data_IF_145132333837
#
_entry.id   IF_145132333837
#
_cell.length_a   1.000
_cell.length_b   1.000
_cell.length_c   1.000
_cell.angle_alpha   90.00
_cell.angle_beta   90.00
_cell.angle_gamma   90.00
#
_symmetry.space_group_name_H-M   'P 1'
#
loop_
_entity.id
_entity.type
_entity.pdbx_description
1 polymer ?
#
# COMPACT_ATOMS: atom_id res chain seq x y z
N UNK A 1 -40.27 3.59 -37.24
CA UNK A 1 -40.56 4.13 -35.76
C UNK A 1 -38.90 3.53 -35.36
N UNK A 2 -37.75 4.10 -35.67
CA UNK A 2 -36.48 3.94 -34.85
C UNK A 2 -36.02 3.83 -33.36
N UNK A 3 -35.94 2.53 -32.84
CA UNK A 3 -35.26 2.44 -31.60
C UNK A 3 -35.09 2.86 -31.19
N UNK A 4 -33.89 3.83 -30.49
CA UNK A 4 -32.37 4.62 -30.48
C UNK A 4 -32.25 3.80 -28.78
N UNK A 5 -31.41 2.94 -29.08
CA UNK A 5 -30.90 2.38 -27.67
C UNK A 5 -30.10 3.18 -27.07
N UNK A 6 -30.09 3.82 -26.15
CA UNK A 6 -29.09 4.57 -25.55
C UNK A 6 -27.93 3.70 -24.49
N UNK A 7 -26.89 3.53 -25.00
CA UNK A 7 -25.73 2.78 -24.36
C UNK A 7 -25.18 3.79 -23.40
N UNK A 8 -25.64 3.51 -22.13
CA UNK A 8 -25.32 3.95 -20.98
C UNK A 8 -23.72 3.22 -20.18
N UNK A 9 -23.01 3.88 -21.42
CA UNK A 9 -21.54 3.70 -21.09
C UNK A 9 -20.98 4.32 -19.25
N UNK A 10 -20.70 3.39 -18.21
CA UNK A 10 -20.34 3.70 -17.28
C UNK A 10 -19.14 4.25 -17.08
N UNK A 11 -18.70 5.63 -17.68
CA UNK A 11 -17.93 6.47 -17.44
C UNK A 11 -17.06 6.37 -15.65
N UNK A 12 -16.12 5.70 -16.05
CA UNK A 12 -15.85 5.18 -13.87
C UNK A 12 -15.08 6.97 -14.04
N UNK A 13 -15.76 7.72 -13.40
CA UNK A 13 -15.09 8.73 -12.94
C UNK A 13 -13.50 8.41 -12.26
N UNK A 14 -12.56 9.38 -13.07
CA UNK A 14 -11.37 9.55 -11.98
C UNK A 14 -11.20 9.91 -10.92
N UNK A 15 -11.29 9.18 -9.77
CA UNK A 15 -10.84 9.85 -8.56
C UNK A 15 -10.12 10.95 -8.54
N UNK A 16 -10.40 12.06 -8.83
CA UNK A 16 -9.07 13.00 -9.00
C UNK A 16 -9.14 13.37 -7.31
N UNK A 17 -7.71 13.09 -6.53
CA UNK A 17 -7.25 13.60 -5.26
C UNK A 17 -7.62 13.48 -4.02
N UNK A 18 -8.87 12.54 -3.73
CA UNK A 18 -9.61 12.54 -2.26
C UNK A 18 -8.17 11.31 -1.89
N UNK A 19 -8.02 11.48 -0.65
CA UNK A 19 -7.51 10.29 0.47
C UNK A 19 -8.44 9.04 0.45
N UNK A 20 -7.83 8.17 -0.04
CA UNK A 20 -8.31 6.82 0.28
C UNK A 20 -9.14 6.63 1.93
N UNK A 21 -10.21 6.59 2.46
CA UNK A 21 -10.24 5.22 4.06
C UNK A 21 -10.91 4.50 3.60
N UNK A 22 -11.26 3.87 5.29
CA UNK A 22 -11.99 2.70 5.87
C UNK A 22 -13.21 2.72 4.96
N UNK A 23 -13.19 1.37 4.24
CA UNK A 23 -14.78 1.55 3.50
C UNK A 23 -14.45 1.23 2.19
N UNK A 24 -13.23 2.36 1.49
CA UNK A 24 -12.99 2.50 0.13
C UNK A 24 -12.23 0.68 -0.18
N UNK A 25 -12.62 0.32 -2.00
CA UNK A 25 -11.62 -0.56 -2.25
C UNK A 25 -10.45 -0.03 -2.40
N UNK A 26 -9.50 -1.17 -2.95
CA UNK A 26 -7.89 -0.74 -3.17
C UNK A 26 -8.27 -0.62 -4.86
N UNK A 27 -7.54 0.32 -5.15
CA UNK A 27 -7.63 1.07 -6.79
C UNK A 27 -7.04 0.19 -7.85
N UNK A 28 -7.27 0.25 -8.70
CA UNK A 28 -6.51 -0.49 -10.12
C UNK A 28 -4.74 -0.18 -9.88
N UNK A 29 -3.79 -0.83 -9.70
CA UNK A 29 -2.87 -0.48 -9.73
C UNK A 29 -1.76 -1.52 -10.25
N UNK A 30 -0.60 -1.59 -10.75
CA UNK A 30 0.53 -2.55 -11.01
C UNK A 30 1.26 -1.99 -10.77
N UNK A 31 2.59 -2.56 -10.09
CA UNK A 31 3.98 -2.49 -9.39
C UNK A 31 4.83 -3.91 -9.41
N UNK A 32 6.08 -3.57 -9.88
CA UNK A 32 6.96 -4.05 -9.82
C UNK A 32 7.99 -4.34 -8.46
N UNK A 33 8.41 -5.51 -7.79
CA UNK A 33 8.85 -5.59 -6.60
C UNK A 33 10.25 -5.42 -6.74
N UNK A 34 11.31 -5.40 -5.75
CA UNK A 34 12.36 -5.48 -5.62
C UNK A 34 13.09 -6.89 -6.23
N UNK A 35 12.56 -7.98 -5.87
CA UNK A 35 12.50 -9.17 -6.00
C UNK A 35 11.86 -9.74 -7.03
N UNK A 36 11.20 -9.31 -8.20
CA UNK A 36 10.96 -9.33 -9.46
C UNK A 36 9.63 -10.03 -9.40
N UNK A 37 8.80 -9.82 -8.16
CA UNK A 37 7.29 -9.89 -8.28
C UNK A 37 6.49 -8.77 -8.67
N UNK A 38 5.61 -9.38 -9.45
CA UNK A 38 4.80 -8.39 -9.93
C UNK A 38 3.05 -8.19 -9.27
N UNK A 39 3.06 -6.99 -8.51
CA UNK A 39 1.65 -7.15 -7.83
C UNK A 39 0.76 -6.05 -8.31
N UNK A 40 -0.41 -6.81 -7.89
CA UNK A 40 -1.77 -5.75 -8.50
C UNK A 40 -2.71 -5.80 -7.55
N UNK A 41 -3.55 -4.92 -7.26
CA UNK A 41 -4.94 -5.12 -6.83
C UNK A 41 -5.92 -6.53 -6.88
N UNK A 42 -5.52 -7.12 -7.65
CA UNK A 42 -6.22 -8.11 -7.78
C UNK A 42 -5.28 -8.99 -6.97
N UNK A 43 -3.66 -9.71 -6.68
CA UNK A 43 -3.05 -10.51 -5.91
C UNK A 43 -3.78 -10.17 -5.01
N UNK A 44 -3.47 -8.71 -4.44
CA UNK A 44 -3.76 -8.30 -3.37
C UNK A 44 -5.21 -8.38 -2.58
N UNK A 45 -6.16 -8.84 -3.85
CA UNK A 45 -8.03 -9.25 -3.15
C UNK A 45 -8.03 -10.93 -2.28
N UNK A 46 -6.67 -11.58 -2.33
CA UNK A 46 -7.09 -12.62 -2.51
C UNK A 46 -6.29 -13.41 -1.24
N UNK A 47 -6.01 -12.15 -0.45
CA UNK A 47 -5.46 -12.75 1.20
C UNK A 47 -5.95 -11.13 1.38
N UNK A 48 -5.70 -11.26 2.68
CA UNK A 48 -5.47 -10.52 3.84
C UNK A 48 -4.01 -9.44 3.23
N UNK A 49 -4.11 -7.92 2.91
CA UNK A 49 -2.86 -7.61 2.46
C UNK A 49 -2.73 -6.26 3.15
N UNK A 50 -1.30 -5.34 3.61
CA UNK A 50 -0.93 -4.44 3.54
C UNK A 50 -0.26 -3.39 2.69
N UNK A 51 -0.77 -2.48 2.59
CA UNK A 51 0.14 -1.61 1.41
C UNK A 51 0.98 -0.36 2.48
N UNK A 52 1.62 0.08 2.21
CA UNK A 52 2.55 1.11 2.51
C UNK A 52 3.13 1.57 1.73
N UNK A 53 2.90 3.31 2.03
CA UNK A 53 3.66 4.16 0.92
C UNK A 53 4.71 4.68 1.40
N UNK A 54 6.09 5.36 1.47
CA UNK A 54 7.05 5.46 1.76
C UNK A 54 7.86 6.60 1.19
N UNK A 55 9.08 7.42 1.69
CA UNK A 55 9.71 7.85 1.64
C UNK A 55 11.44 7.85 2.21
N UNK A 56 12.61 7.33 1.90
CA UNK A 56 13.88 7.10 2.52
C UNK A 56 14.04 8.03 3.23
N UNK A 57 13.65 9.55 3.03
CA UNK A 57 14.43 10.90 3.67
C UNK A 57 13.15 11.17 4.28
N UNK A 58 11.94 10.40 4.59
CA UNK A 58 10.94 11.40 4.94
C UNK A 58 11.38 10.84 6.97
N UNK A 59 11.29 11.29 7.90
CA UNK A 59 11.49 10.80 9.36
C UNK A 59 10.64 10.10 10.03
N UNK A 60 9.22 10.21 9.69
CA UNK A 60 8.20 9.20 10.16
C UNK A 60 8.56 7.81 9.46
N UNK A 61 8.69 8.02 7.94
CA UNK A 61 8.69 6.68 7.40
C UNK A 61 9.79 5.78 7.63
N UNK A 62 11.30 6.73 8.47
CA UNK A 62 12.34 5.81 9.05
C UNK A 62 12.20 5.40 10.37
N UNK A 63 11.04 5.82 10.83
CA UNK A 63 10.39 4.77 12.54
C UNK A 63 9.54 3.75 11.89
N UNK A 64 8.98 4.22 10.91
CA UNK A 64 7.66 2.71 10.94
C UNK A 64 8.51 1.98 10.14
N UNK A 65 9.31 1.70 9.13
CA UNK A 65 9.59 0.97 7.96
C UNK A 65 10.57 -0.11 9.07
N UNK A 66 11.18 -0.01 10.04
CA UNK A 66 11.32 -1.05 11.02
C UNK A 66 11.02 -2.08 11.15
N UNK A 67 9.50 -1.32 11.83
CA UNK A 67 8.38 -1.92 12.62
C UNK A 67 7.61 -2.59 11.26
N UNK A 68 7.52 -2.28 10.57
CA UNK A 68 7.13 -3.05 9.03
C UNK A 68 8.19 -3.92 8.42
N UNK A 69 9.19 -4.12 9.07
CA UNK A 69 10.02 -5.51 8.93
C UNK A 69 9.27 -6.47 9.77
N UNK A 70 9.79 -5.83 10.88
CA UNK A 70 9.20 -6.88 11.89
C UNK A 70 7.43 -7.51 11.46
N UNK A 71 6.62 -6.72 11.08
CA UNK A 71 5.12 -7.28 10.97
C UNK A 71 5.61 -8.24 9.67
N UNK A 72 6.72 -8.00 8.38
CA UNK A 72 6.69 -8.84 7.70
C UNK A 72 7.06 -10.22 7.77
N UNK A 73 8.30 -9.92 8.47
CA UNK A 73 8.73 -11.12 9.40
C UNK A 73 7.77 -12.21 10.16
N UNK A 74 6.95 -11.57 10.68
CA UNK A 74 5.57 -12.92 11.59
C UNK A 74 4.40 -12.81 10.54
N UNK A 75 4.30 -12.17 9.37
CA UNK A 75 3.04 -12.04 8.89
C UNK A 75 3.09 -12.97 7.24
N UNK A 76 4.22 -12.23 6.42
CA UNK A 76 4.41 -12.68 5.55
C UNK A 76 4.73 -14.71 5.14
N UNK A 77 5.38 -15.30 6.17
CA UNK A 77 5.28 -16.60 6.19
C UNK A 77 3.85 -17.07 6.49
N UNK A 78 2.47 -16.50 7.06
CA UNK A 78 1.11 -16.90 7.22
C UNK A 78 0.66 -16.93 6.59
N UNK A 79 1.33 -15.85 4.99
CA UNK A 79 0.46 -16.13 3.51
C UNK A 79 -0.36 -14.30 3.59
N UNK A 80 0.11 -13.24 4.33
CA UNK A 80 -0.44 -11.99 3.92
C UNK A 80 0.57 -11.42 3.48
N UNK A 81 -0.17 -10.46 2.73
CA UNK A 81 1.00 -10.12 1.28
C UNK A 81 1.05 -8.29 2.07
N UNK A 82 2.33 -8.11 2.24
CA UNK A 82 2.89 -7.01 2.29
C UNK A 82 3.85 -6.06 1.66
N UNK A 83 3.31 -5.16 0.66
CA UNK A 83 3.91 -4.49 -0.25
C UNK A 83 3.82 -3.20 0.29
N UNK A 84 5.34 -2.70 -0.17
CA UNK A 84 5.90 -1.45 -0.06
C UNK A 84 6.19 -0.75 -0.87
N UNK A 85 5.65 0.17 -0.85
CA UNK A 85 5.77 1.41 -2.35
C UNK A 85 6.48 2.67 -2.07
N UNK A 86 7.35 3.19 -2.81
CA UNK A 86 8.17 4.24 -2.51
C UNK A 86 7.08 5.23 -3.35
N UNK A 87 7.33 6.46 -2.96
CA UNK A 87 6.49 7.45 -3.81
C UNK A 87 7.58 8.60 -3.52
N UNK A 88 7.97 9.40 -5.21
CA UNK A 88 9.04 9.90 -5.41
C UNK A 88 10.52 9.62 -4.54
N UNK A 89 10.95 8.12 -4.84
CA UNK A 89 11.95 7.71 -4.54
C UNK A 89 13.07 7.06 -5.25
N UNK A 90 14.40 6.73 -5.19
CA UNK A 90 15.04 5.78 -6.60
C UNK A 90 15.15 5.05 -6.14
N UNK A 91 15.46 3.98 -6.79
CA UNK A 91 15.93 2.69 -6.28
C UNK A 91 17.32 2.65 -5.69
N UNK A 92 18.21 3.26 -6.06
CA UNK A 92 19.73 3.64 -5.01
C UNK A 92 19.43 3.94 -3.87
N UNK A 93 18.83 4.91 -4.01
CA UNK A 93 18.38 5.41 -2.32
C UNK A 93 17.82 4.75 -1.40
N UNK A 94 16.89 4.05 -2.16
CA UNK A 94 15.97 2.88 -0.94
C UNK A 94 16.87 1.82 -0.91
N UNK A 95 17.50 1.15 -1.70
CA UNK A 95 18.42 0.13 -1.65
C UNK A 95 19.74 0.41 -0.87
N UNK A 96 20.30 1.38 -0.77
CA UNK A 96 21.62 2.04 0.35
C UNK A 96 20.69 2.35 1.97
N UNK A 97 19.49 2.75 1.73
CA UNK A 97 18.68 2.85 2.89
C UNK A 97 18.05 1.48 3.67
N UNK A 98 18.11 0.23 2.73
CA UNK A 98 17.47 -1.01 3.17
C UNK A 98 19.04 -1.76 3.74
N UNK A 99 20.16 -1.27 3.41
CA UNK A 99 21.25 -1.93 3.85
C UNK A 99 21.83 -1.19 4.79
N UNK A 100 21.34 0.23 5.03
CA UNK A 100 22.35 0.56 6.02
C UNK A 100 21.03 0.50 7.39
N UNK A 101 19.99 0.05 7.37
CA UNK A 101 18.79 -0.50 8.31
C UNK A 101 18.74 -1.84 8.30
N UNK A 102 19.44 -2.79 7.50
CA UNK A 102 19.39 -4.32 7.13
C UNK A 102 17.97 -5.00 7.42
N UNK A 103 16.93 -3.73 6.49
CA UNK A 103 16.03 -4.48 6.22
C UNK A 103 15.82 -5.23 4.79
N UNK A 104 15.08 -6.24 5.14
CA UNK A 104 14.55 -7.52 3.96
C UNK A 104 13.72 -7.43 3.25
N UNK A 105 12.45 -7.06 3.57
CA UNK A 105 11.14 -7.07 2.87
C UNK A 105 11.66 -6.39 0.98
N UNK A 106 10.57 -6.91 0.30
CA UNK A 106 10.39 -6.23 -0.79
C UNK A 106 9.74 -5.28 -0.72
N UNK A 107 10.26 -4.12 -1.81
CA UNK A 107 9.53 -3.04 -2.18
C UNK A 107 9.69 -2.57 -3.46
N UNK A 108 8.69 -1.94 -3.67
CA UNK A 108 8.61 -1.13 -5.19
C UNK A 108 9.12 0.20 -5.39
N UNK A 109 10.31 0.87 -5.91
CA UNK A 109 10.64 1.87 -6.38
C UNK A 109 10.04 2.59 -7.47
N UNK A 110 9.56 3.81 -7.07
CA UNK A 110 8.58 4.35 -7.57
C UNK A 110 8.98 6.08 -7.84
N UNK A 111 9.98 6.10 -9.34
CA UNK A 111 10.53 7.22 -9.17
C UNK A 111 9.78 8.86 -9.07
N UNK A 112 7.87 8.16 -9.21
CA UNK A 112 6.85 9.25 -9.32
C UNK A 112 5.86 9.67 -8.66
N UNK A 113 4.62 10.09 -8.43
CA UNK A 113 3.59 9.91 -7.64
C UNK A 113 2.59 9.23 -8.18
N UNK A 114 2.70 8.51 -9.37
CA UNK A 114 1.54 8.45 -9.70
C UNK A 114 0.77 6.95 -8.65
N UNK A 115 1.33 5.72 -8.49
CA UNK A 115 1.00 5.07 -7.76
C UNK A 115 0.07 5.54 -6.46
N UNK A 116 1.36 6.31 -6.00
CA UNK A 116 0.62 7.31 -4.40
C UNK A 116 -0.96 7.86 -4.94
N UNK A 117 -0.52 8.50 -5.88
CA UNK A 117 -2.41 9.19 -6.29
C UNK A 117 -3.37 8.70 -6.83
N UNK A 118 -3.19 7.30 -7.12
CA UNK A 118 -4.26 6.47 -6.73
C UNK A 118 -5.43 6.35 -5.03
N UNK A 119 -4.32 6.45 -4.39
CA UNK A 119 -4.51 5.82 -2.88
C UNK A 119 -4.51 7.14 -2.21
N UNK A 120 -4.24 8.38 -2.10
CA UNK A 120 -3.65 9.51 -1.46
C UNK A 120 -3.48 11.02 -2.67
N UNK A 121 -3.43 12.11 -1.78
CA UNK A 121 -2.63 13.62 -2.45
C UNK A 121 -1.57 13.81 -1.27
N UNK A 122 -2.10 13.87 -0.11
CA UNK A 122 -1.28 13.70 0.96
C UNK A 122 -0.54 13.20 2.12
N UNK A 123 0.73 13.31 2.69
CA UNK A 123 1.12 12.59 3.75
C UNK A 123 1.71 10.58 3.58
N UNK A 124 2.78 10.99 4.07
CA UNK A 124 3.31 9.97 4.40
C UNK A 124 4.07 9.58 5.54
N UNK A 125 4.61 8.59 6.49
CA UNK A 125 3.81 7.19 6.00
C UNK A 125 2.08 6.70 5.68
N UNK A 126 1.70 6.19 4.61
CA UNK A 126 0.81 5.51 4.84
C UNK A 126 0.52 4.01 4.60
N UNK A 127 -0.23 3.69 5.90
CA UNK A 127 0.02 2.04 5.75
C UNK A 127 -1.67 1.71 5.66
N UNK A 128 -2.52 0.89 4.70
CA UNK A 128 -3.50 0.56 4.68
C UNK A 128 -3.61 -1.01 4.60
N UNK A 129 -4.43 -1.18 6.10
CA UNK A 129 -4.35 -2.84 6.21
C UNK A 129 -5.85 -3.54 5.58
N UNK A 130 -5.61 -4.25 4.09
CA UNK A 130 -6.75 -4.45 3.43
C UNK A 130 -7.45 -5.96 3.85
N UNK A 131 -8.92 -6.08 3.89
CA UNK A 131 -9.37 -7.56 4.02
C UNK A 131 -9.27 -8.36 3.02
N UNK A 132 -9.70 -9.38 2.77
CA UNK A 132 -9.63 -10.62 1.71
C UNK A 132 -10.47 -9.56 0.68
N UNK A 133 -10.86 -9.28 -0.17
CA UNK A 133 -11.52 -8.33 -1.63
C UNK A 133 -11.01 -7.45 -1.63
N UNK A 134 -10.18 -6.88 -0.91
CA UNK A 134 -9.71 -5.67 -1.37
C UNK A 134 -10.18 -4.57 -0.41
N UNK A 135 -11.16 -4.82 0.46
CA UNK A 135 -11.87 -3.50 1.39
C UNK A 135 -10.64 -3.05 2.18
N UNK A 136 -10.45 -1.47 2.84
CA UNK A 136 -9.53 -0.82 3.32
C UNK A 136 -10.39 -0.97 5.01
N UNK A 137 -9.65 -1.37 5.30
CA UNK A 137 -10.25 -1.67 7.11
C UNK A 137 -9.66 -1.01 7.95
N UNK A 138 -8.27 -0.89 7.70
CA UNK A 138 -7.39 0.50 8.74
C UNK A 138 -6.27 1.30 7.62
N UNK A 139 -6.61 2.69 7.98
CA UNK A 139 -5.31 3.27 7.36
C UNK A 139 -4.82 4.02 8.44
N UNK A 140 -3.38 4.16 8.57
CA UNK A 140 -2.36 4.10 9.57
C UNK A 140 -1.54 5.56 8.57
N UNK A 141 -1.80 6.75 9.40
CA UNK A 141 -0.43 7.75 9.05
C UNK A 141 0.55 8.63 9.97
N UNK A 142 0.74 9.48 9.33
CA UNK A 142 1.98 9.97 10.88
C UNK A 142 1.29 10.85 11.63
N UNK A 143 0.47 10.55 11.87
CA UNK A 143 -0.59 11.39 13.22
C UNK A 143 -1.41 10.44 13.90
N UNK A 144 -0.93 9.45 15.14
CA UNK A 144 0.41 8.92 14.87
C UNK A 144 0.97 8.14 14.08
N UNK A 145 2.34 8.02 14.14
CA UNK A 145 3.16 7.09 13.59
C UNK A 145 2.78 5.36 13.95
N UNK A 146 1.87 5.02 13.37
CA UNK A 146 1.88 3.66 13.56
C UNK A 146 2.77 2.68 14.13
N UNK A 147 2.54 2.22 15.58
CA UNK A 147 3.29 1.39 16.15
C UNK A 147 3.32 -0.56 15.61
N UNK A 148 4.34 -1.67 15.54
CA UNK A 148 3.98 -2.64 15.37
C UNK A 148 3.05 -2.92 16.01
N UNK A 149 2.57 -3.01 17.43
CA UNK A 149 1.61 -3.52 17.72
C UNK A 149 0.21 -3.46 17.30
N UNK A 150 0.06 -2.01 16.99
CA UNK A 150 -0.88 -1.21 16.39
C UNK A 150 -1.71 -2.02 14.81
N UNK A 151 -0.44 -2.57 14.60
CA UNK A 151 -0.49 -2.87 12.71
C UNK A 151 -0.92 -4.13 13.05
N UNK A 152 -0.42 -4.84 13.92
CA UNK A 152 -0.58 -6.29 14.43
C UNK A 152 -1.94 -6.24 14.80
N UNK A 153 -2.29 -5.49 15.79
CA UNK A 153 -3.63 -5.85 16.26
C UNK A 153 -4.60 -5.57 15.23
N UNK A 154 -4.32 -4.58 14.07
CA UNK A 154 -5.46 -4.57 12.97
C UNK A 154 -5.47 -5.76 12.24
N UNK A 155 -4.41 -6.19 11.56
CA UNK A 155 -3.98 -7.77 11.09
C UNK A 155 -4.96 -8.41 11.65
N UNK A 156 -4.85 -8.62 12.99
CA UNK A 156 -5.80 -9.87 13.74
C UNK A 156 -7.31 -9.69 13.43
N UNK A 157 -7.68 -8.61 13.88
CA UNK A 157 -9.00 -8.24 13.55
C UNK A 157 -9.26 -7.97 11.92
N UNK A 158 -8.48 -8.10 11.28
CA UNK A 158 -9.03 -8.81 9.70
C UNK A 158 -9.00 -9.80 9.42
N UNK A 159 -8.03 -11.19 9.70
CA UNK A 159 -7.65 -11.98 9.90
C UNK A 159 -8.91 -13.10 10.23
N UNK A 160 -9.36 -12.78 11.20
CA UNK A 160 -10.67 -12.93 11.90
C UNK A 160 -11.95 -13.61 11.22
#
# INVERSE_FOLDING_TARGET
MAVVTVLSGCIKEKQTGADLKVGDRLPDFEVVMSDGETVTDQILQESVSVVMFFHTSCPDCQQVLPQMQSVYDEYAPKGIRIVLISREDTEESIESFWQEKGLKMPYSAQNDRKIYEKFAATRIPRVYVNEKGGIIRYVFTDDPNPSYDEICTALENVIR
#
